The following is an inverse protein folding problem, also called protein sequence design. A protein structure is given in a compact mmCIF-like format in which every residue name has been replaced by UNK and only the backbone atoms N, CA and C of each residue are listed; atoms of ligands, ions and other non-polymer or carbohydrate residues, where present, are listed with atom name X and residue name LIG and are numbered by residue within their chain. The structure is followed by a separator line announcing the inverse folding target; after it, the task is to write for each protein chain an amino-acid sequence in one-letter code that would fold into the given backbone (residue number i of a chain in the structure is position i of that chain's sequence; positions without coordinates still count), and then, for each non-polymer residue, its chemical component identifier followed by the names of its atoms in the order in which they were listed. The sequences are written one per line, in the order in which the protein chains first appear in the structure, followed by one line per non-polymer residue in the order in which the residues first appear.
data_IF_767120380656
#
_entry.id   IF_767120380656
#
_cell.length_a   1.000
_cell.length_b   1.000
_cell.length_c   1.000
_cell.angle_alpha   90.00
_cell.angle_beta   90.00
_cell.angle_gamma   90.00
#
_symmetry.space_group_name_H-M   'P 1'
#
loop_
_entity.id
_entity.type
_entity.pdbx_description
1 polymer ?
#
# COMPACT_ATOMS: atom_id res chain seq x y z
N UNK A 1 -19.81 -37.11 14.27
CA UNK A 1 -19.29 -35.81 13.68
C UNK A 1 -20.29 -35.05 12.33
N UNK A 2 -21.36 -34.65 13.33
CA UNK A 2 -22.33 -34.31 12.39
C UNK A 2 -21.78 -33.42 11.45
N UNK A 3 -22.38 -33.47 10.09
CA UNK A 3 -21.74 -32.82 8.53
C UNK A 3 -22.39 -31.16 8.79
N UNK A 4 -23.03 -30.88 9.11
CA UNK A 4 -23.96 -29.39 9.95
C UNK A 4 -22.60 -28.83 10.62
N UNK A 5 -22.38 -29.35 11.80
CA UNK A 5 -20.83 -28.66 12.20
C UNK A 5 -19.60 -28.57 11.11
N UNK A 6 -19.14 -29.45 10.23
CA UNK A 6 -18.14 -29.09 9.97
C UNK A 6 -18.67 -28.56 8.75
N UNK A 7 -19.65 -27.80 8.52
CA UNK A 7 -20.06 -26.21 7.03
C UNK A 7 -20.12 -25.32 7.61
N UNK A 8 -20.12 -25.37 9.20
CA UNK A 8 -20.14 -24.36 9.83
C UNK A 8 -18.80 -23.47 10.00
N UNK A 9 -18.12 -24.55 10.42
CA UNK A 9 -16.32 -24.75 10.45
C UNK A 9 -16.09 -23.98 9.34
N UNK A 10 -16.20 -24.75 7.66
CA UNK A 10 -15.93 -24.30 7.30
C UNK A 10 -15.95 -22.78 6.56
N UNK A 11 -17.41 -22.58 6.34
CA UNK A 11 -17.94 -21.36 6.44
C UNK A 11 -17.07 -19.85 7.54
N UNK A 12 -16.68 -20.62 8.60
CA UNK A 12 -16.13 -19.31 9.69
C UNK A 12 -14.97 -19.50 8.95
N UNK A 13 -14.33 -20.35 8.60
CA UNK A 13 -12.56 -19.73 7.99
C UNK A 13 -12.81 -19.55 6.66
N UNK A 14 -13.69 -19.21 6.03
CA UNK A 14 -13.59 -18.51 4.55
C UNK A 14 -13.68 -17.12 4.68
N UNK A 15 -14.86 -16.68 5.76
CA UNK A 15 -14.85 -15.46 5.85
C UNK A 15 -13.86 -14.51 6.72
N UNK A 16 -13.03 -15.17 7.84
CA UNK A 16 -11.63 -14.92 7.95
C UNK A 16 -10.64 -14.81 7.09
N UNK A 17 -10.61 -15.54 5.90
CA UNK A 17 -9.28 -15.18 4.90
C UNK A 17 -10.12 -14.49 4.17
N UNK A 18 -10.92 -14.04 3.63
CA UNK A 18 -11.64 -12.86 2.70
C UNK A 18 -11.33 -11.70 3.88
N UNK A 19 -11.78 -11.55 4.77
CA UNK A 19 -11.22 -10.11 5.82
C UNK A 19 -9.72 -9.93 5.56
N UNK A 20 -8.67 -10.97 5.73
CA UNK A 20 -7.12 -11.16 5.42
C UNK A 20 -6.85 -10.24 4.11
N UNK A 21 -7.32 -10.66 2.92
CA UNK A 21 -7.16 -10.30 1.88
C UNK A 21 -7.76 -9.07 1.66
N UNK A 22 -8.50 -8.53 2.69
CA UNK A 22 -8.71 -7.16 1.85
C UNK A 22 -8.05 -5.93 2.71
N UNK A 23 -6.94 -6.52 2.67
CA UNK A 23 -6.43 -5.05 4.05
C UNK A 23 -5.68 -4.44 2.47
N UNK A 24 -6.37 -3.52 2.40
CA UNK A 24 -5.91 -2.54 1.06
C UNK A 24 -4.60 -1.73 1.72
N UNK A 25 -3.73 -2.40 0.80
CA UNK A 25 -2.19 -1.67 0.83
C UNK A 25 -2.18 -0.08 1.16
N UNK A 26 -2.05 0.44 2.18
CA UNK A 26 -1.68 2.02 2.74
C UNK A 26 -1.31 2.86 0.93
N UNK A 27 -2.41 3.08 0.69
CA UNK A 27 -1.98 4.15 -0.36
C UNK A 27 -0.95 4.61 0.10
N UNK A 28 0.57 4.51 -0.82
CA UNK A 28 1.77 5.04 -0.47
C UNK A 28 1.35 6.92 -0.68
N UNK A 29 1.46 7.45 0.82
CA UNK A 29 1.71 9.06 0.74
C UNK A 29 2.56 9.56 -0.17
N UNK A 30 2.69 9.61 -1.62
CA UNK A 30 3.19 10.32 -2.10
C UNK A 30 3.16 11.74 -1.80
N UNK A 31 4.97 12.72 -1.79
CA UNK A 31 4.75 13.96 -0.78
C UNK A 31 5.20 14.53 -2.20
N UNK A 32 5.10 15.45 -2.60
CA UNK A 32 5.64 16.83 -3.76
C UNK A 32 6.76 16.90 -3.53
N UNK A 33 8.00 16.49 -4.61
CA UNK A 33 9.24 16.82 -3.88
C UNK A 33 9.58 18.62 -4.34
N UNK A 34 10.40 19.06 -3.47
CA UNK A 34 10.89 20.22 -3.08
C UNK A 34 11.73 20.74 -4.76
N UNK A 35 11.47 21.52 -5.16
CA UNK A 35 12.53 22.28 -6.33
C UNK A 35 13.39 22.78 -6.13
N UNK A 36 14.78 23.36 -6.28
CA UNK A 36 15.46 24.30 -5.94
C UNK A 36 15.12 25.01 -7.50
N UNK A 37 15.42 26.66 -7.08
CA UNK A 37 15.81 27.52 -8.12
C UNK A 37 15.70 27.61 -9.49
N UNK A 38 16.62 26.36 -10.01
CA UNK A 38 16.90 25.82 -11.33
C UNK A 38 16.30 24.67 -11.98
N UNK A 39 15.26 24.32 -10.64
CA UNK A 39 14.52 23.48 -11.07
C UNK A 39 14.76 21.49 -10.71
N UNK A 40 15.66 21.48 -9.88
CA UNK A 40 16.22 19.96 -9.73
C UNK A 40 15.06 19.84 -8.48
N UNK A 41 14.67 18.65 -8.62
CA UNK A 41 13.93 18.20 -7.56
C UNK A 41 14.59 17.45 -6.43
N UNK A 42 14.34 17.67 -5.45
CA UNK A 42 14.62 17.27 -4.03
C UNK A 42 13.77 16.31 -3.12
N UNK A 43 14.00 15.37 -2.52
CA UNK A 43 12.95 14.87 -1.34
C UNK A 43 13.73 15.05 0.38
N UNK A 44 12.92 15.41 0.93
CA UNK A 44 13.46 14.92 2.45
C UNK A 44 13.86 13.82 2.75
N UNK A 45 14.55 13.45 3.90
CA UNK A 45 15.07 12.40 4.02
C UNK A 45 14.17 10.84 4.48
N UNK A 46 14.41 10.18 4.36
CA UNK A 46 13.69 9.14 4.17
C UNK A 46 12.66 8.95 3.19
N UNK A 47 12.42 9.61 2.27
CA UNK A 47 12.25 9.52 0.41
C UNK A 47 13.23 9.70 -0.70
N UNK A 48 12.96 9.24 -1.44
CA UNK A 48 13.35 8.69 -2.96
C UNK A 48 12.78 9.41 -4.00
N UNK A 49 13.58 10.20 -5.16
CA UNK A 49 12.67 10.42 -6.23
C UNK A 49 11.84 9.52 -6.79
N UNK A 50 10.70 9.12 -6.97
CA UNK A 50 9.93 8.56 -7.98
C UNK A 50 9.05 8.55 -8.99
N UNK A 51 8.85 8.34 -10.04
CA UNK A 51 7.94 8.42 -11.05
C UNK A 51 6.58 7.45 -11.00
N UNK A 52 5.25 8.23 -10.67
CA UNK A 52 4.03 7.35 -10.84
C UNK A 52 3.63 6.85 -11.98
N UNK A 53 2.94 5.84 -12.15
CA UNK A 53 2.02 5.67 -13.76
C UNK A 53 1.98 6.89 -13.89
N UNK A 54 1.16 7.93 -13.75
CA UNK A 54 0.58 8.94 -14.35
C UNK A 54 1.45 9.77 -15.23
N UNK A 55 3.30 8.99 -14.89
CA UNK A 55 4.17 10.16 -15.18
C UNK A 55 4.49 11.63 -14.15
N UNK A 56 4.04 11.35 -12.92
CA UNK A 56 4.49 12.59 -12.13
C UNK A 56 5.50 12.66 -11.16
N UNK A 57 6.41 13.02 -11.14
CA UNK A 57 7.59 13.25 -10.37
C UNK A 57 7.28 13.38 -8.59
N UNK A 58 7.60 12.12 -8.04
CA UNK A 58 6.74 12.35 -6.76
C UNK A 58 8.18 11.83 -5.42
N UNK A 59 7.98 12.06 -4.56
CA UNK A 59 8.82 11.48 -3.02
C UNK A 59 8.35 10.48 -2.64
N UNK A 60 8.98 8.67 -2.94
CA UNK A 60 8.45 7.58 -2.30
C UNK A 60 9.21 7.56 -1.05
N UNK A 61 8.61 7.21 -0.07
CA UNK A 61 8.62 6.78 0.79
C UNK A 61 9.93 5.56 0.87
N UNK A 62 11.04 5.84 1.48
CA UNK A 62 11.92 4.37 1.29
C UNK A 62 11.95 3.54 2.02
N UNK A 63 10.88 2.16 1.82
CA UNK A 63 10.88 1.40 2.89
C UNK A 63 11.79 0.55 3.40
N UNK A 64 12.03 0.57 4.94
CA UNK A 64 13.84 -0.53 4.61
C UNK A 64 13.53 -1.53 4.99
#
# INVERSE_FOLDING_TARGET
MDMKLKFAAICATAVVLTACSQQEEPAPVYIQPAYDKFGTPSCSAGYELATTEAGQTVCNPVTQ
#
